data_IF_396528913602
#
_entry.id   IF_396528913602
#
_cell.length_a   1.000
_cell.length_b   1.000
_cell.length_c   1.000
_cell.angle_alpha   90.00
_cell.angle_beta   90.00
_cell.angle_gamma   90.00
#
_symmetry.space_group_name_H-M   'P 1'
#
loop_
_entity.id
_entity.type
_entity.pdbx_description
1 polymer ?
#
# COMPACT_ATOMS: atom_id res chain seq x y z
N UNK A 1 21.47 -6.91 -12.74
CA UNK A 1 20.44 -6.51 -12.52
C UNK A 1 19.14 -7.14 -11.22
N UNK A 2 19.46 -8.18 -11.08
CA UNK A 2 18.70 -8.27 -9.86
C UNK A 2 19.78 -7.84 -8.40
N UNK A 3 20.67 -8.44 -8.13
CA UNK A 3 21.51 -7.43 -7.16
C UNK A 3 21.26 -6.50 -7.01
N UNK A 4 21.70 -5.45 -8.41
CA UNK A 4 21.40 -3.96 -8.15
C UNK A 4 20.03 -3.92 -7.55
N UNK A 5 18.91 -4.10 -8.09
CA UNK A 5 17.77 -4.12 -7.44
C UNK A 5 17.14 -4.36 -6.49
N UNK A 6 17.72 -5.58 -5.72
CA UNK A 6 18.06 -5.75 -4.13
C UNK A 6 18.89 -5.01 -3.49
N UNK A 7 19.64 -4.26 -4.43
CA UNK A 7 20.43 -2.96 -3.54
C UNK A 7 19.82 -1.59 -3.30
N UNK A 8 19.04 -1.51 -4.30
CA UNK A 8 18.46 -0.13 -4.47
C UNK A 8 17.30 -0.48 -3.44
N UNK A 9 16.20 -1.61 -3.83
CA UNK A 9 15.37 -1.99 -2.67
C UNK A 9 16.22 -1.51 -1.23
N UNK A 10 17.03 -2.07 -0.50
CA UNK A 10 17.38 -1.95 0.63
C UNK A 10 17.67 -0.29 0.80
N UNK A 11 18.04 -0.01 0.33
CA UNK A 11 18.84 1.49 0.55
C UNK A 11 17.83 2.54 0.25
N UNK A 12 16.78 2.37 -0.70
CA UNK A 12 15.78 3.03 -0.97
C UNK A 12 14.45 3.41 -0.06
N UNK A 13 14.24 5.10 0.09
CA UNK A 13 13.49 5.53 1.10
C UNK A 13 11.64 5.38 0.98
N UNK A 14 11.51 5.04 -0.44
CA UNK A 14 9.83 5.02 -0.99
C UNK A 14 9.56 3.43 -0.95
N UNK A 15 8.40 3.37 -0.32
CA UNK A 15 8.04 1.94 -0.11
C UNK A 15 8.45 1.12 1.27
N UNK A 16 9.42 1.54 2.27
CA UNK A 16 9.77 1.05 3.46
C UNK A 16 8.47 0.26 3.66
N UNK A 17 7.53 0.66 4.06
CA UNK A 17 6.32 -0.21 4.76
C UNK A 17 6.34 -1.72 4.18
N UNK A 18 6.02 -1.97 2.57
CA UNK A 18 6.63 -3.17 1.84
C UNK A 18 7.88 -3.68 1.79
N UNK A 19 9.10 -2.94 1.97
CA UNK A 19 10.23 -3.80 2.64
C UNK A 19 10.54 -4.85 3.50
N UNK A 20 9.64 -3.84 4.55
CA UNK A 20 9.53 -4.77 6.36
C UNK A 20 8.76 -5.91 6.05
N UNK A 21 8.32 -6.15 4.85
CA UNK A 21 7.48 -7.44 5.04
C UNK A 21 7.77 -8.13 3.70
N UNK A 22 8.33 -7.55 2.96
CA UNK A 22 9.48 -8.20 1.43
C UNK A 22 10.36 -8.03 1.50
N UNK A 23 11.49 -7.83 2.26
CA UNK A 23 12.86 -7.38 1.88
C UNK A 23 13.49 -8.19 0.64
N UNK A 24 13.00 -9.29 0.54
CA UNK A 24 13.94 -9.72 -0.49
C UNK A 24 13.22 -9.58 -2.43
N UNK A 25 13.76 -8.76 -3.31
CA UNK A 25 13.30 -9.18 -4.96
C UNK A 25 13.62 -10.63 -4.72
N UNK A 26 12.48 -10.69 -6.17
CA UNK A 26 12.43 -12.16 -6.69
C UNK A 26 12.00 -12.05 -8.53
N UNK A 27 12.80 -12.41 -8.91
CA UNK A 27 12.28 -12.89 -10.25
C UNK A 27 10.87 -13.76 -10.78
N UNK A 28 10.83 -14.76 -9.74
CA UNK A 28 9.97 -15.62 -9.71
C UNK A 28 8.48 -14.80 -9.14
N UNK A 29 7.37 -15.15 -9.60
CA UNK A 29 6.04 -14.27 -9.77
C UNK A 29 5.80 -15.54 -8.35
N UNK A 30 5.31 -14.46 -7.20
CA UNK A 30 4.67 -14.42 -6.18
C UNK A 30 3.39 -14.74 -6.51
N UNK A 31 2.37 -15.47 -5.73
CA UNK A 31 1.32 -16.08 -6.42
C UNK A 31 0.05 -14.78 -5.07
N UNK A 32 0.78 -13.45 -5.41
CA UNK A 32 -0.49 -12.08 -5.27
C UNK A 32 -1.77 -12.24 -5.15
N UNK A 33 -2.68 -12.36 -4.71
CA UNK A 33 -4.05 -12.48 -5.08
C UNK A 33 -4.25 -10.80 -4.97
N UNK A 34 -5.23 -9.97 -5.70
CA UNK A 34 -5.23 -8.98 -6.28
C UNK A 34 -5.41 -7.87 -5.16
N UNK A 35 -5.84 -8.41 -3.52
CA UNK A 35 -6.34 -7.80 -2.66
C UNK A 35 -5.07 -7.59 -1.99
N UNK A 36 -4.16 -8.19 -1.66
CA UNK A 36 -2.70 -8.28 -1.55
C UNK A 36 -1.97 -7.10 -2.15
N UNK A 37 -1.95 -6.89 -3.37
CA UNK A 37 -1.33 -5.81 -4.48
C UNK A 37 -1.76 -4.58 -4.07
N UNK A 38 -3.11 -4.48 -3.93
CA UNK A 38 -3.78 -3.41 -3.72
C UNK A 38 -3.77 -3.15 -2.25
N UNK A 39 -3.64 -3.91 -1.09
CA UNK A 39 -3.14 -3.23 0.09
C UNK A 39 -1.72 -2.86 0.44
N UNK A 40 -0.71 -3.47 -0.34
CA UNK A 40 0.82 -3.52 -0.20
C UNK A 40 1.08 -2.12 -0.48
N UNK A 41 0.47 -2.25 -1.23
CA UNK A 41 1.00 -0.74 -2.60
C UNK A 41 0.18 0.66 -2.32
N UNK A 42 -1.07 0.34 -1.50
CA UNK A 42 -1.88 1.48 -1.37
C UNK A 42 -2.44 1.98 -2.26
N UNK A 43 -2.64 1.15 -3.13
CA UNK A 43 -3.64 1.58 -4.49
C UNK A 43 -5.15 0.93 -4.45
N UNK A 44 -6.11 1.43 -5.21
CA UNK A 44 -7.40 1.33 -5.05
C UNK A 44 -7.98 2.65 -4.98
N UNK A 45 -9.56 2.12 -4.71
CA UNK A 45 -10.69 3.34 -4.24
C UNK A 45 -10.76 3.77 -2.87
N UNK A 46 -9.32 4.02 -2.60
CA UNK A 46 -9.39 4.40 -1.23
C UNK A 46 -9.16 5.53 -1.19
N UNK A 47 -10.17 6.65 -0.68
CA UNK A 47 -9.93 8.69 -0.55
C UNK A 47 -8.31 8.86 -0.49
N UNK A 48 -7.14 8.32 0.42
CA UNK A 48 -5.81 8.85 0.46
C UNK A 48 -5.06 8.68 -0.56
N UNK A 49 -5.47 7.34 -1.43
CA UNK A 49 -5.10 7.18 -2.96
C UNK A 49 -5.44 8.31 -3.60
N UNK A 50 -6.58 8.42 -3.78
CA UNK A 50 -7.59 9.43 -4.80
C UNK A 50 -6.98 10.92 -4.67
N UNK A 51 -6.86 10.90 -3.38
CA UNK A 51 -6.19 12.61 -3.46
C UNK A 51 -4.94 12.70 -4.05
N UNK A 52 -3.95 11.86 -3.44
CA UNK A 52 -2.58 12.17 -4.33
C UNK A 52 -2.76 12.01 -5.97
N UNK A 53 -3.86 11.32 -6.66
CA UNK A 53 -3.71 11.45 -8.01
C UNK A 53 -4.59 12.75 -8.34
N UNK A 54 -5.18 13.56 -7.29
CA UNK A 54 -6.25 14.40 -7.69
C UNK A 54 -7.32 14.26 -8.28
N UNK A 55 -7.82 13.03 -7.94
CA UNK A 55 -8.79 12.40 -8.84
C UNK A 55 -10.27 12.77 -7.45
N UNK A 56 -9.84 12.99 -6.11
CA UNK A 56 -10.50 13.19 -4.74
C UNK A 56 -10.20 14.41 -4.19
N UNK A 57 -11.09 15.45 -3.81
CA UNK A 57 -10.86 16.73 -3.09
C UNK A 57 -10.20 15.92 -1.48
N UNK A 58 -10.46 15.20 -0.91
CA UNK A 58 -10.68 14.37 0.30
C UNK A 58 -10.00 13.69 0.47
N UNK A 59 -9.27 13.16 1.33
CA UNK A 59 -8.64 11.97 1.83
C UNK A 59 -9.63 11.33 3.32
N UNK A 60 -10.70 11.53 3.70
CA UNK A 60 -11.26 11.38 4.64
C UNK A 60 -11.84 9.78 4.22
N UNK A 61 -12.34 8.87 5.37
CA UNK A 61 -13.01 7.85 5.46
C UNK A 61 -14.20 8.83 5.65
N UNK A 62 -15.38 8.16 5.49
CA UNK A 62 -16.59 8.41 6.08
C UNK A 62 -16.58 8.34 8.17
N UNK A 63 -16.06 7.53 8.66
CA UNK A 63 -15.80 7.81 9.75
C UNK A 63 -14.86 8.55 10.40
N UNK A 64 -14.31 9.76 10.17
CA UNK A 64 -13.28 10.35 10.23
C UNK A 64 -12.01 10.41 10.33
N UNK A 65 -11.81 9.32 9.68
CA UNK A 65 -10.00 8.78 9.86
C UNK A 65 -9.06 9.27 8.46
N UNK A 66 -8.24 9.12 7.92
CA UNK A 66 -7.73 9.03 6.77
C UNK A 66 -8.03 8.06 5.90
N UNK A 67 -8.32 7.79 5.09
CA UNK A 67 -9.11 6.82 4.01
C UNK A 67 -7.63 5.83 3.63
N UNK A 68 -6.64 5.34 3.88
CA UNK A 68 -5.63 4.71 3.51
C UNK A 68 -6.22 3.27 3.63
N UNK A 69 -6.19 2.40 2.84
CA UNK A 69 -6.01 0.43 2.76
C UNK A 69 -5.60 0.07 4.28
N UNK A 70 -4.83 0.49 5.22
CA UNK A 70 -4.58 0.32 6.37
C UNK A 70 -5.77 0.68 7.40
N UNK A 71 -6.03 1.89 7.26
CA UNK A 71 -7.29 2.25 8.19
C UNK A 71 -8.42 1.56 8.09
N UNK A 72 -8.66 1.11 6.20
CA UNK A 72 -9.74 0.47 6.33
C UNK A 72 -9.79 -1.13 6.99
N UNK A 73 -8.47 -1.67 7.20
CA UNK A 73 -7.95 -3.21 7.52
C UNK A 73 -8.08 -3.39 9.26
N UNK A 74 -7.75 -2.13 10.05
CA UNK A 74 -7.22 -2.26 11.24
C UNK A 74 -8.48 -1.62 12.10
N UNK A 75 -8.83 -0.19 11.50
CA UNK A 75 -8.79 1.38 12.56
C UNK A 75 -10.30 1.81 11.97
N UNK A 76 -10.98 1.49 10.65
CA UNK A 76 -12.53 2.01 10.65
C UNK A 76 -13.62 1.39 11.07
N UNK A 77 -14.72 1.68 12.02
CA UNK A 77 -15.41 1.07 12.67
C UNK A 77 -16.72 0.60 11.61
N UNK A 78 -16.84 0.89 10.25
CA UNK A 78 -17.36 -0.03 9.30
C UNK A 78 -16.81 -1.10 8.75
N UNK A 79 -15.47 -1.24 8.83
CA UNK A 79 -15.21 -2.88 8.58
C UNK A 79 -14.38 -3.61 9.36
N UNK A 80 -14.31 -2.90 10.88
CA UNK A 80 -13.65 -3.70 11.76
C UNK A 80 -15.28 -4.65 12.17
N UNK A 81 -14.77 -5.92 12.24
CA UNK A 81 -15.80 -7.23 12.64
C UNK A 81 -15.48 -7.06 13.77
#
# INVERSE_FOLDING_TARGET
MLEEWQTSWKNGDTGRKIYNIMPSVSLRPTNWIREDVIFFSQHGPFPAYLKGLHLSDSDFCSCGGIGTTLHYATECIYTVS
#
